data_IF_869426792907
#
_entry.id   IF_869426792907
#
_cell.length_a   1.000
_cell.length_b   1.000
_cell.length_c   1.000
_cell.angle_alpha   90.00
_cell.angle_beta   90.00
_cell.angle_gamma   90.00
#
_symmetry.space_group_name_H-M   'P 1'
#
loop_
_entity.id
_entity.type
_entity.pdbx_description
1 polymer ?
#
# COMPACT_ATOMS: atom_id res chain seq x y z
N UNK A 1 -13.49 -40.34 7.08
CA UNK A 1 -13.86 -39.60 5.83
C UNK A 1 -14.89 -38.42 5.61
N UNK A 2 -15.58 -38.38 6.87
CA UNK A 2 -16.77 -37.24 7.02
C UNK A 2 -15.80 -36.07 7.50
N UNK A 3 -14.92 -36.18 8.23
CA UNK A 3 -13.83 -35.30 9.21
C UNK A 3 -12.74 -34.96 8.27
N UNK A 4 -12.42 -35.47 6.97
CA UNK A 4 -11.34 -35.15 6.18
C UNK A 4 -11.94 -33.87 4.93
N UNK A 5 -13.65 -34.55 4.74
CA UNK A 5 -14.64 -33.26 4.00
C UNK A 5 -14.60 -32.10 4.82
N UNK A 6 -15.27 -31.74 5.75
CA UNK A 6 -15.02 -30.86 6.50
C UNK A 6 -13.78 -30.02 6.67
N UNK A 7 -12.90 -30.77 7.13
CA UNK A 7 -11.44 -29.96 7.17
C UNK A 7 -11.12 -29.22 5.37
N UNK A 8 -11.38 -29.78 4.78
CA UNK A 8 -11.25 -29.58 2.92
C UNK A 8 -12.25 -28.60 3.05
N UNK A 9 -13.28 -28.18 3.13
CA UNK A 9 -14.09 -27.13 2.64
C UNK A 9 -13.91 -26.05 3.77
N UNK A 10 -13.67 -26.68 5.38
CA UNK A 10 -13.35 -25.34 5.83
C UNK A 10 -11.56 -24.39 5.20
N UNK A 11 -10.82 -25.49 4.61
CA UNK A 11 -9.66 -24.82 3.86
C UNK A 11 -10.09 -23.97 2.90
N UNK A 12 -11.06 -24.61 1.90
CA UNK A 12 -11.60 -24.01 1.21
C UNK A 12 -12.39 -22.44 1.27
N UNK A 13 -13.37 -22.48 2.36
CA UNK A 13 -14.11 -21.09 2.50
C UNK A 13 -12.80 -20.11 3.05
N UNK A 14 -11.90 -20.43 3.88
CA UNK A 14 -10.38 -19.90 4.45
C UNK A 14 -10.23 -19.18 3.02
N UNK A 15 -9.99 -19.94 2.45
CA UNK A 15 -8.93 -19.51 0.79
C UNK A 15 -10.01 -18.35 -0.10
N UNK A 16 -11.22 -18.80 0.16
CA UNK A 16 -12.59 -17.97 -0.69
C UNK A 16 -12.37 -16.61 0.31
N UNK A 17 -12.26 -16.42 1.52
CA UNK A 17 -12.77 -15.57 2.26
C UNK A 17 -11.14 -14.51 2.25
N UNK A 18 -10.19 -15.24 2.10
CA UNK A 18 -9.10 -14.54 1.24
C UNK A 18 -9.24 -13.67 0.41
N UNK A 19 -9.69 -13.97 -0.81
CA UNK A 19 -9.52 -12.86 -2.00
C UNK A 19 -10.32 -12.18 -1.67
N UNK A 20 -11.23 -11.88 -1.07
CA UNK A 20 -11.91 -10.75 -0.45
C UNK A 20 -11.28 -9.70 0.68
N UNK A 21 -10.49 -9.60 0.64
CA UNK A 21 -10.11 -9.12 2.25
C UNK A 21 -9.50 -7.84 1.61
N UNK A 22 -9.46 -6.56 2.39
CA UNK A 22 -8.87 -5.71 2.15
C UNK A 22 -7.44 -5.78 2.62
N UNK A 23 -6.40 -4.82 1.90
CA UNK A 23 -5.22 -4.62 1.87
C UNK A 23 -4.81 -3.83 3.44
N UNK A 24 -6.17 -3.50 4.19
CA UNK A 24 -6.11 -2.80 5.11
C UNK A 24 -6.42 -3.15 6.63
N UNK A 25 -6.29 -2.59 7.18
CA UNK A 25 -6.81 -2.94 9.09
C UNK A 25 -8.08 -2.33 9.24
N UNK A 26 -9.40 -3.33 9.34
CA UNK A 26 -10.22 -2.69 10.00
C UNK A 26 -11.21 -1.74 10.85
N UNK A 27 -9.93 -1.21 11.16
CA UNK A 27 -10.36 -0.09 12.34
C UNK A 27 -9.70 1.28 10.94
N UNK A 28 -9.16 0.69 10.52
CA UNK A 28 -8.82 2.02 9.40
C UNK A 28 -9.96 2.26 8.57
N UNK A 29 -10.18 1.00 8.04
CA UNK A 29 -11.61 0.86 7.19
C UNK A 29 -13.21 1.70 7.39
N UNK A 30 -13.43 1.78 8.94
CA UNK A 30 -14.60 2.17 9.86
C UNK A 30 -14.10 3.72 9.56
N UNK A 31 -12.62 4.13 10.14
CA UNK A 31 -12.74 5.36 10.81
C UNK A 31 -12.15 6.50 9.31
N UNK A 32 -11.96 5.84 7.97
CA UNK A 32 -11.40 6.71 6.96
C UNK A 32 -10.54 7.29 7.29
N UNK A 33 -9.50 8.13 6.04
CA UNK A 33 -8.39 8.77 5.53
C UNK A 33 -8.59 9.82 7.15
N UNK A 34 -9.72 10.49 7.76
CA UNK A 34 -9.80 11.59 9.22
C UNK A 34 -9.03 11.45 10.04
N UNK A 35 -8.72 9.74 10.33
CA UNK A 35 -7.96 8.98 11.43
C UNK A 35 -6.60 8.81 11.32
N UNK A 36 -6.24 9.34 9.75
CA UNK A 36 -4.35 8.61 9.55
C UNK A 36 -3.85 10.02 10.08
N UNK A 37 -2.77 9.55 10.36
CA UNK A 37 -1.90 11.42 11.00
C UNK A 37 -0.63 10.98 10.07
N UNK A 38 0.08 10.56 9.05
CA UNK A 38 0.85 10.36 9.06
C UNK A 38 1.02 9.62 7.75
N UNK A 39 1.38 10.11 6.34
CA UNK A 39 1.84 9.44 5.11
C UNK A 39 3.40 9.41 5.06
N UNK A 40 3.86 8.71 4.09
CA UNK A 40 5.13 8.62 3.98
C UNK A 40 5.68 7.44 2.11
N UNK A 41 5.94 7.79 1.57
CA UNK A 41 5.63 7.53 -0.09
C UNK A 41 7.31 7.56 -0.26
N UNK A 42 7.99 6.58 -0.56
CA UNK A 42 9.42 6.17 -0.72
C UNK A 42 9.18 5.67 -2.36
N UNK A 43 10.19 6.01 -3.45
CA UNK A 43 9.97 5.48 -4.50
C UNK A 43 10.81 5.94 -6.18
N UNK A 44 10.45 6.19 -7.19
CA UNK A 44 10.56 6.55 -8.28
C UNK A 44 11.98 6.87 -8.66
N UNK A 45 12.66 5.81 -8.38
CA UNK A 45 13.95 5.45 -8.72
C UNK A 45 14.23 5.71 -10.19
N UNK A 46 13.10 5.12 -11.19
CA UNK A 46 13.37 5.23 -12.69
C UNK A 46 13.28 6.51 -13.07
N UNK A 47 12.44 7.15 -12.05
CA UNK A 47 11.83 8.76 -12.38
C UNK A 47 13.28 9.78 -11.91
N UNK A 48 14.02 9.60 -11.21
CA UNK A 48 14.65 10.51 -10.76
C UNK A 48 15.94 9.95 -10.82
N UNK A 49 16.58 8.64 -10.97
CA UNK A 49 17.60 7.81 -10.74
C UNK A 49 18.32 7.40 -9.51
N UNK A 50 17.86 8.45 -8.75
CA UNK A 50 17.35 7.83 -7.22
C UNK A 50 16.11 7.80 -6.98
N UNK A 51 16.09 6.40 -5.19
CA UNK A 51 14.54 6.74 -4.94
C UNK A 51 14.57 8.14 -3.68
N UNK A 52 13.22 8.65 -4.45
CA UNK A 52 13.20 9.71 -3.30
C UNK A 52 12.05 9.55 -2.40
N UNK A 53 11.44 10.31 -1.20
CA UNK A 53 10.51 10.24 -0.42
C UNK A 53 9.97 11.91 -0.38
N UNK A 54 8.43 11.59 0.07
CA UNK A 54 7.60 12.27 -0.06
C UNK A 54 6.93 11.90 1.60
N UNK A 55 6.93 12.49 3.18
CA UNK A 55 6.68 12.65 3.88
C UNK A 55 5.33 13.39 4.31
N UNK A 56 4.45 13.41 4.97
CA UNK A 56 3.19 14.19 4.88
C UNK A 56 2.80 13.78 6.54
N UNK A 57 2.66 14.76 6.77
CA UNK A 57 1.87 15.15 8.32
C UNK A 57 0.64 15.59 8.53
N UNK A 58 -0.59 15.17 8.80
CA UNK A 58 -1.68 15.81 9.57
C UNK A 58 -1.41 17.13 10.24
N UNK A 59 -1.71 18.27 9.52
CA UNK A 59 -1.99 19.41 10.42
C UNK A 59 -2.98 20.26 10.38
N UNK A 60 -4.02 20.13 11.02
CA UNK A 60 -5.15 21.46 11.51
C UNK A 60 -6.07 20.57 10.02
N UNK A 61 -6.03 19.84 10.06
CA UNK A 61 -7.09 18.83 9.18
C UNK A 61 -6.21 19.03 8.07
N UNK A 62 -5.31 19.19 7.40
CA UNK A 62 -4.38 19.42 5.96
C UNK A 62 -3.63 18.51 6.31
N UNK A 63 -2.76 18.08 4.81
CA UNK A 63 -1.65 17.25 5.02
C UNK A 63 -0.01 18.49 4.56
N UNK A 64 0.77 18.57 5.80
CA UNK A 64 1.42 19.08 5.37
C UNK A 64 3.04 18.66 4.88
N UNK A 65 3.70 18.72 4.27
CA UNK A 65 5.52 18.21 3.98
C UNK A 65 5.66 18.26 5.51
N UNK A 66 6.46 17.01 5.69
CA UNK A 66 7.48 16.88 7.06
C UNK A 66 8.85 17.24 7.11
N UNK A 67 9.51 16.56 6.42
CA UNK A 67 11.03 16.27 5.91
C UNK A 67 11.20 16.02 4.28
N UNK A 68 12.26 16.60 3.96
CA UNK A 68 12.68 16.86 2.35
C UNK A 68 11.69 16.61 1.65
N UNK A 69 11.13 17.50 0.64
CA UNK A 69 11.41 19.29 1.40
C UNK A 69 10.31 20.13 1.62
N UNK A 70 10.81 20.86 3.14
CA UNK A 70 9.75 21.49 3.96
C UNK A 70 8.96 22.20 3.40
N UNK A 71 9.32 22.84 1.94
CA UNK A 71 8.58 24.04 1.72
C UNK A 71 7.68 23.37 -0.21
N UNK A 72 7.37 21.96 0.22
CA UNK A 72 6.66 21.46 -1.04
C UNK A 72 5.32 21.48 -0.38
N UNK A 73 4.55 22.38 -1.21
CA UNK A 73 3.51 22.78 -1.32
C UNK A 73 2.42 21.49 -1.52
N UNK A 74 2.19 20.65 -0.82
CA UNK A 74 1.39 19.65 -0.61
C UNK A 74 0.04 20.24 -0.94
N UNK A 75 -0.61 19.11 -2.14
CA UNK A 75 -2.31 18.73 -2.54
C UNK A 75 -2.58 18.13 -1.62
N UNK A 76 -3.04 18.30 -0.32
CA UNK A 76 -3.81 17.93 0.62
C UNK A 76 -5.43 16.46 -0.05
N UNK A 77 -6.03 16.97 -1.06
CA UNK A 77 -7.13 16.34 -2.11
C UNK A 77 -6.53 15.44 -2.98
N UNK A 78 -5.25 14.97 -3.18
CA UNK A 78 -4.31 14.03 -3.53
C UNK A 78 -3.79 13.34 -2.91
N UNK A 79 -3.59 13.86 -1.43
CA UNK A 79 -2.83 12.63 -0.53
C UNK A 79 -3.73 12.07 -0.19
N UNK A 80 -5.65 12.41 0.00
CA UNK A 80 -6.79 11.95 0.32
C UNK A 80 -6.89 10.90 -0.69
N UNK A 81 -7.14 11.49 -1.80
CA UNK A 81 -7.25 10.56 -2.88
C UNK A 81 -6.26 9.10 -3.42
N UNK A 82 -5.37 9.60 -2.50
CA UNK A 82 -4.31 8.13 -2.32
C UNK A 82 -4.84 7.30 -1.58
N UNK A 83 -5.00 7.95 0.03
CA UNK A 83 -5.64 7.48 0.69
C UNK A 83 -6.91 6.41 0.70
N UNK A 84 -7.86 7.20 0.53
CA UNK A 84 -9.51 6.44 -0.18
C UNK A 84 -8.81 5.55 -1.21
N UNK A 85 -8.09 5.58 -1.92
CA UNK A 85 -7.86 4.21 -3.16
C UNK A 85 -7.14 3.27 -1.79
N UNK A 86 -6.41 3.55 -1.33
CA UNK A 86 -5.86 2.03 -0.35
C UNK A 86 -6.95 1.63 0.54
N UNK A 87 -7.50 2.48 1.03
CA UNK A 87 -9.05 2.05 1.65
C UNK A 87 -9.30 0.88 0.93
N UNK A 88 -9.84 1.21 -0.51
CA UNK A 88 -11.12 0.03 -1.03
C UNK A 88 -9.92 -0.74 -2.10
N UNK A 89 -8.76 -0.71 -1.53
CA UNK A 89 -7.70 -1.75 -2.37
C UNK A 89 -8.09 -3.23 -1.81
N UNK A 90 -8.39 -4.54 -2.65
CA UNK A 90 -8.33 -5.83 -1.88
C UNK A 90 -7.31 -6.21 -2.89
N UNK A 91 -7.28 -7.12 -2.76
CA UNK A 91 -6.15 -8.40 -3.20
C UNK A 91 -6.90 -8.98 -3.86
N UNK A 92 -5.81 -8.93 -5.08
CA UNK A 92 -7.24 -9.80 -6.44
C UNK A 92 -6.25 -11.38 -6.13
N UNK A 93 -4.74 -11.45 -5.69
CA UNK A 93 -4.53 -13.10 -5.45
C UNK A 93 -3.63 -12.59 -5.03
N UNK A 94 -3.20 -13.95 -4.41
CA UNK A 94 -1.64 -14.49 -3.70
C UNK A 94 -0.33 -15.03 -4.74
N UNK A 95 -0.29 -14.16 -4.71
CA UNK A 95 1.47 -14.82 -5.75
C UNK A 95 1.98 -15.60 -5.29
N UNK A 96 2.43 -15.81 -3.88
CA UNK A 96 3.42 -16.23 -2.44
C UNK A 96 2.53 -16.44 -1.22
N UNK A 97 2.26 -17.38 -0.53
CA UNK A 97 1.66 -17.35 0.65
C UNK A 97 2.42 -17.19 2.17
N UNK A 98 3.97 -17.67 1.52
CA UNK A 98 4.38 -16.95 2.52
C UNK A 98 6.95 -17.33 1.95
N UNK A 99 7.60 -16.89 2.70
CA UNK A 99 8.73 -16.74 2.54
C UNK A 99 8.82 -15.48 1.38
N UNK A 100 8.57 -14.49 1.37
CA UNK A 100 8.66 -12.71 1.01
C UNK A 100 8.88 -12.84 -0.32
N UNK A 101 9.04 -11.39 -0.85
CA UNK A 101 9.34 -11.32 -2.43
C UNK A 101 10.54 -11.89 -2.69
N UNK A 102 11.08 -12.40 -4.01
CA UNK A 102 12.25 -12.97 -4.71
C UNK A 102 12.39 -11.48 -5.58
N UNK A 103 13.48 -11.33 -6.05
CA UNK A 103 14.60 -10.19 -6.87
C UNK A 103 13.33 -9.92 -8.04
N UNK A 104 12.19 -11.19 -8.85
CA UNK A 104 12.29 -11.16 -9.73
C UNK A 104 10.68 -10.38 -9.77
N UNK A 105 10.11 -10.01 -8.61
CA UNK A 105 8.90 -8.80 -8.00
C UNK A 105 9.39 -7.64 -7.88
N UNK A 106 10.37 -7.71 -8.11
CA UNK A 106 10.74 -5.68 -8.20
C UNK A 106 10.44 -5.15 -6.86
N UNK A 107 10.30 -5.76 -5.76
CA UNK A 107 9.35 -4.58 -5.12
C UNK A 107 10.86 -3.25 -4.07
N UNK A 108 11.87 -3.93 -4.67
CA UNK A 108 12.37 -2.57 -3.87
C UNK A 108 12.86 -1.09 -4.32
N UNK A 109 12.26 -0.34 -3.27
CA UNK A 109 12.52 0.94 -3.54
C UNK A 109 13.82 1.43 -4.21
N UNK A 110 14.53 1.19 -4.19
CA UNK A 110 15.84 1.28 -4.25
C UNK A 110 16.27 0.92 -5.78
N UNK A 111 15.49 0.14 -6.22
CA UNK A 111 14.86 0.12 -8.30
C UNK A 111 13.94 0.65 -8.57
N UNK A 112 12.88 -0.28 -8.69
CA UNK A 112 11.81 -0.02 -9.15
C UNK A 112 10.52 -0.13 -8.80
N UNK A 113 10.83 -0.43 -7.25
CA UNK A 113 9.66 -0.68 -6.58
C UNK A 113 9.05 0.80 -5.56
N UNK A 114 7.75 0.94 -5.40
CA UNK A 114 7.26 1.82 -4.28
C UNK A 114 7.18 1.37 -2.85
N UNK A 115 7.28 2.07 -2.13
CA UNK A 115 6.43 1.99 -0.73
C UNK A 115 5.82 2.93 -0.01
N UNK A 116 4.97 2.34 0.34
CA UNK A 116 3.70 3.15 1.14
C UNK A 116 3.79 2.67 2.28
N UNK A 117 3.91 4.02 3.22
CA UNK A 117 3.73 3.46 4.82
C UNK A 117 2.67 4.99 5.25
N UNK A 118 1.67 4.36 6.49
CA UNK A 118 0.78 5.16 6.72
C UNK A 118 0.82 4.63 8.22
N UNK A 119 0.37 5.91 9.35
CA UNK A 119 -0.07 5.78 10.84
C UNK A 119 -1.07 6.12 11.14
N UNK A 120 -1.70 6.02 11.94
CA UNK A 120 -3.52 6.07 12.35
C UNK A 120 -2.86 7.05 13.52
N UNK A 121 -3.58 7.82 14.10
CA UNK A 121 -3.45 9.04 15.22
C UNK A 121 -3.21 8.02 16.01
N UNK A 122 -2.51 8.78 17.05
CA UNK A 122 -2.65 7.62 18.62
C UNK A 122 -1.69 6.42 18.23
N UNK A 123 -1.46 5.81 16.91
CA UNK A 123 -0.77 4.27 16.62
C UNK A 123 0.66 4.91 16.57
N UNK A 124 1.42 3.81 17.08
CA UNK A 124 2.89 3.99 17.03
C UNK A 124 3.94 3.03 15.45
N UNK A 125 2.75 2.42 15.16
CA UNK A 125 3.22 1.43 13.96
C UNK A 125 2.18 1.53 13.07
N UNK A 126 3.30 1.88 11.80
CA UNK A 126 3.01 2.16 10.25
C UNK A 126 2.63 0.92 9.75
N UNK A 127 1.23 1.13 8.92
CA UNK A 127 0.95 -0.08 7.98
C UNK A 127 2.02 -0.08 6.99
N UNK A 128 2.12 -0.84 5.87
CA UNK A 128 3.21 -0.60 4.90
C UNK A 128 2.45 -1.56 3.79
N UNK A 129 2.77 -0.68 2.64
CA UNK A 129 2.50 -1.41 1.35
C UNK A 129 3.57 -1.15 0.01
N UNK A 130 4.10 -2.14 -0.20
CA UNK A 130 5.26 -2.29 -1.09
C UNK A 130 5.21 -2.58 -1.85
N UNK A 131 5.08 -1.77 -3.31
CA UNK A 131 4.28 -2.14 -4.95
C UNK A 131 6.16 -2.34 -5.55
N UNK A 132 5.82 -3.28 -6.73
CA UNK A 132 6.49 -3.98 -7.23
C UNK A 132 6.45 -3.73 -9.01
N UNK A 133 7.00 -4.66 -9.67
CA UNK A 133 6.72 -4.71 -11.24
C UNK A 133 5.34 -5.31 -11.46
N UNK A 134 4.81 -4.49 -12.48
CA UNK A 134 3.52 -4.74 -13.05
C UNK A 134 3.62 -6.46 -13.88
N UNK A 135 2.63 -6.48 -13.48
CA UNK A 135 1.97 -8.34 -13.95
C UNK A 135 0.46 -8.13 -14.96
N UNK A 136 0.48 -7.51 -16.49
CA UNK A 136 -0.35 -7.23 -16.81
C UNK A 136 -0.83 -5.75 -16.13
N UNK A 137 -2.09 -5.62 -15.68
CA UNK A 137 -3.09 -4.64 -14.97
C UNK A 137 -2.88 -4.57 -13.51
N UNK A 138 -2.35 -5.90 -13.07
CA UNK A 138 -1.54 -6.01 -11.85
C UNK A 138 -0.33 -5.54 -11.45
N UNK A 139 0.04 -4.95 -9.76
CA UNK A 139 1.19 -4.97 -9.65
C UNK A 139 1.57 -6.28 -8.40
N UNK A 140 2.49 -6.93 -8.24
CA UNK A 140 2.97 -7.41 -7.40
C UNK A 140 3.46 -6.15 -5.87
N UNK A 141 2.77 -6.79 -4.61
CA UNK A 141 2.61 -6.18 -3.65
C UNK A 141 2.97 -7.04 -2.53
N UNK A 142 3.74 -6.44 -1.49
CA UNK A 142 3.87 -7.16 -0.03
C UNK A 142 2.74 -5.65 1.02
N UNK A 143 2.69 -6.18 2.23
CA UNK A 143 1.34 -5.73 2.48
C UNK A 143 1.76 -6.51 4.37
N UNK A 144 1.89 -5.25 5.20
CA UNK A 144 2.22 -5.76 6.48
C UNK A 144 1.23 -6.76 7.16
N UNK A 145 0.12 -6.13 6.48
CA UNK A 145 -1.33 -6.78 7.17
C UNK A 145 -0.99 -8.50 6.85
N UNK A 146 -0.19 -8.85 5.67
CA UNK A 146 0.28 -10.84 5.15
C UNK A 146 1.72 -10.86 5.18
N UNK A 147 2.01 -10.79 6.79
CA UNK A 147 3.66 -11.03 6.71
C UNK A 147 4.30 -11.91 5.49
N UNK A 148 5.17 -11.83 4.79
CA UNK A 148 5.97 -12.80 4.09
C UNK A 148 4.65 -13.73 3.29
N UNK A 149 4.16 -13.11 2.99
CA UNK A 149 3.10 -12.88 1.39
C UNK A 149 3.17 -11.94 -0.01
N UNK A 150 3.25 -12.68 -0.35
CA UNK A 150 3.41 -11.44 -2.22
C UNK A 150 2.09 -11.57 -2.77
N UNK A 151 1.55 -10.84 -2.87
CA UNK A 151 0.21 -10.54 -3.13
C UNK A 151 0.07 -9.69 -4.55
N UNK A 152 -1.37 -9.78 -5.90
CA UNK A 152 -1.29 -9.00 -6.47
C UNK A 152 -2.67 -7.98 -6.21
N UNK A 153 -2.46 -6.67 -6.82
CA UNK A 153 -3.29 -5.61 -6.21
C UNK A 153 -3.14 -5.00 -7.63
N UNK A 154 -4.84 -4.44 -8.08
CA UNK A 154 -4.87 -3.47 -9.23
C UNK A 154 -3.78 -2.47 -9.52
N UNK A 155 -3.52 -2.30 -10.44
CA UNK A 155 -2.37 -0.89 -11.11
C UNK A 155 -3.26 0.46 -10.89
N UNK A 156 -4.16 0.31 -11.05
CA UNK A 156 -4.96 1.79 -11.83
C UNK A 156 -5.00 2.38 -10.48
N UNK A 157 -5.25 2.58 -9.27
CA UNK A 157 -5.20 2.90 -7.90
C UNK A 157 -4.10 3.86 -7.90
N UNK A 158 -2.59 3.42 -8.00
CA UNK A 158 -1.47 3.69 -8.24
C UNK A 158 -0.89 4.51 -9.51
N UNK A 159 -1.80 4.58 -10.61
CA UNK A 159 -1.25 5.23 -12.02
C UNK A 159 -0.75 6.32 -11.69
N UNK A 160 -1.42 7.48 -10.68
CA UNK A 160 -0.83 8.45 -10.97
C UNK A 160 -0.01 8.96 -9.36
N UNK A 161 0.12 8.22 -8.73
CA UNK A 161 1.33 8.37 -7.74
C UNK A 161 2.33 7.59 -8.47
N UNK A 162 2.36 6.75 -9.30
CA UNK A 162 3.80 6.48 -9.42
C UNK A 162 4.00 7.24 -10.64
N UNK A 163 3.63 8.16 -11.06
CA UNK A 163 3.93 9.17 -11.95
C UNK A 163 5.36 10.47 -11.50
N UNK A 164 5.56 9.90 -10.11
CA UNK A 164 6.38 11.22 -9.75
C UNK A 164 5.49 11.93 -8.43
N UNK A 165 6.49 12.44 -7.55
CA UNK A 165 6.71 12.99 -6.17
C UNK A 165 5.51 14.24 -6.68
N UNK A 166 5.84 14.75 -7.76
CA UNK A 166 5.75 16.14 -8.08
C UNK A 166 3.59 16.17 -8.02
N UNK A 167 3.28 15.00 -9.04
CA UNK A 167 1.63 14.85 -8.58
C UNK A 167 1.09 15.31 -7.33
N UNK A 168 1.47 15.27 -6.27
CA UNK A 168 1.34 15.50 -4.91
C UNK A 168 1.69 16.87 -4.79
N UNK A 169 1.93 17.59 -5.97
CA UNK A 169 2.15 19.00 -5.26
C UNK A 169 1.02 20.12 -5.69
N UNK A 170 0.59 21.29 -5.45
CA UNK A 170 -0.52 22.11 -5.64
C UNK A 170 -0.06 22.13 -7.24
#
# INVERSE_FOLDING_TARGET
TVRTLVAALRVTERVLQTYNTTVEDPEWVRCGAACLAHLKVTGWQGINGTPVTLEVERKDGAWVAKDPPKDFPVASAKVEALLERLKALRVDKFAKYAGGPDASHDIDPAKNGMRIEWTAEGKSEASVLALGKAEGNMLFATASRYPGAVILVPKAPFEEAMQGRAKFKQ
#
